data_IF_048805329012
#
_entry.id   IF_048805329012
#
_cell.length_a   1.000
_cell.length_b   1.000
_cell.length_c   1.000
_cell.angle_alpha   90.00
_cell.angle_beta   90.00
_cell.angle_gamma   90.00
#
_symmetry.space_group_name_H-M   'P 1'
#
loop_
_entity.id
_entity.type
_entity.pdbx_description
1 polymer ?
#
# COMPACT_ATOMS: atom_id res chain seq x y z
N UNK A 1 5.11 21.17 -4.58
CA UNK A 1 3.86 21.80 -5.10
C UNK A 1 3.16 23.08 -5.35
N UNK A 2 1.86 22.74 -5.03
CA UNK A 2 1.32 24.23 -4.90
C UNK A 2 0.16 23.70 -4.17
N UNK A 3 -0.56 24.82 -3.13
CA UNK A 3 -1.91 24.20 -2.86
C UNK A 3 -2.85 24.64 -3.53
N UNK A 4 -3.97 23.83 -3.86
CA UNK A 4 -5.17 23.62 -4.91
C UNK A 4 -6.41 23.63 -3.88
N UNK A 5 -7.27 24.46 -4.01
CA UNK A 5 -8.08 24.92 -3.07
C UNK A 5 -9.47 24.14 -3.96
N UNK A 6 -10.41 22.85 -2.96
CA UNK A 6 -11.56 22.87 -3.88
C UNK A 6 -13.02 23.25 -3.60
N UNK A 7 -12.96 24.28 -2.70
CA UNK A 7 -14.06 25.29 -2.38
C UNK A 7 -13.29 26.78 -2.77
N UNK A 8 -14.57 27.22 -2.58
CA UNK A 8 -14.05 28.90 -2.70
C UNK A 8 -13.09 29.53 -1.65
N UNK A 9 -13.48 28.91 -0.49
CA UNK A 9 -12.54 29.32 0.88
C UNK A 9 -11.23 28.53 0.48
N UNK A 10 -11.30 27.00 0.07
CA UNK A 10 -10.11 26.73 -0.05
C UNK A 10 -9.44 27.16 -1.34
N UNK A 11 -9.80 28.16 -2.20
CA UNK A 11 -9.04 29.00 -3.72
C UNK A 11 -8.10 29.96 -2.59
N UNK A 12 -9.32 30.63 -2.26
CA UNK A 12 -8.69 32.00 -1.28
C UNK A 12 -7.03 31.65 -0.25
N UNK A 13 -7.50 30.52 0.30
CA UNK A 13 -6.44 30.09 1.35
C UNK A 13 -4.87 29.30 0.36
N UNK A 14 -5.59 28.83 -0.72
CA UNK A 14 -4.56 28.25 -1.47
C UNK A 14 -3.64 29.36 -2.39
N UNK A 15 -4.36 30.29 -2.82
CA UNK A 15 -4.01 31.51 -3.24
C UNK A 15 -3.05 32.57 -2.50
N UNK A 16 -3.06 32.50 -0.88
CA UNK A 16 -2.44 33.08 0.10
C UNK A 16 -1.25 31.93 0.50
N UNK A 17 -1.42 30.79 0.42
CA UNK A 17 -0.37 29.94 0.75
C UNK A 17 1.10 29.78 -0.38
N UNK A 18 -0.27 29.84 -1.53
CA UNK A 18 1.04 29.57 -2.89
C UNK A 18 2.06 31.07 -3.02
N UNK A 19 2.15 31.91 -2.10
CA UNK A 19 2.60 33.03 -2.27
C UNK A 19 3.77 33.15 -1.15
N UNK A 20 3.86 31.98 -0.45
CA UNK A 20 5.20 31.51 0.22
C UNK A 20 6.50 30.37 -0.22
N UNK A 21 7.16 30.71 -1.20
CA UNK A 21 8.14 29.89 -1.81
C UNK A 21 8.88 29.37 -0.97
N UNK A 22 9.32 29.40 0.35
CA UNK A 22 9.92 28.99 1.38
C UNK A 22 9.60 28.02 1.99
N UNK A 23 7.90 27.70 2.44
CA UNK A 23 7.21 27.17 2.55
C UNK A 23 6.82 26.02 1.27
N UNK A 24 6.80 25.85 -0.18
CA UNK A 24 6.29 25.06 -1.07
C UNK A 24 7.92 24.56 -1.28
N UNK A 25 8.69 25.27 -1.38
CA UNK A 25 9.90 23.86 -0.93
C UNK A 25 10.39 23.25 0.32
N UNK A 26 9.99 23.26 1.45
CA UNK A 26 10.10 22.37 2.20
C UNK A 26 8.84 21.44 1.90
N UNK A 27 7.36 22.07 2.08
CA UNK A 27 6.31 20.45 1.26
C UNK A 27 6.90 19.58 -0.14
N UNK A 28 7.64 20.44 -0.83
CA UNK A 28 8.19 19.64 -1.84
C UNK A 28 9.35 18.94 -1.12
N UNK A 29 10.12 18.63 -0.60
CA UNK A 29 10.81 18.35 -0.16
C UNK A 29 10.95 16.78 1.02
N UNK A 30 9.46 17.46 1.63
CA UNK A 30 9.03 16.34 2.31
C UNK A 30 8.60 15.09 1.60
N UNK A 31 8.52 14.72 0.02
CA UNK A 31 8.15 13.71 -0.29
C UNK A 31 9.52 12.74 0.01
N UNK A 32 10.72 13.09 -0.30
CA UNK A 32 11.45 12.41 -0.36
C UNK A 32 12.55 12.32 1.56
N UNK A 33 12.02 13.60 1.97
CA UNK A 33 12.75 12.82 3.31
C UNK A 33 11.85 12.39 4.24
N UNK A 34 10.24 12.19 4.03
CA UNK A 34 9.46 11.52 4.80
C UNK A 34 9.29 10.31 4.39
N UNK A 35 8.45 10.73 3.06
CA UNK A 35 7.57 9.39 2.48
C UNK A 35 8.84 8.30 2.09
N UNK A 36 9.61 8.54 0.85
CA UNK A 36 10.83 8.01 0.52
C UNK A 36 11.75 7.28 1.83
N UNK A 37 11.77 8.02 2.75
CA UNK A 37 12.62 7.85 4.05
C UNK A 37 12.12 6.80 4.62
N UNK A 38 10.54 6.40 4.98
CA UNK A 38 10.13 5.43 5.77
C UNK A 38 9.87 4.45 4.46
N UNK A 39 9.49 4.52 3.46
CA UNK A 39 9.58 3.86 2.67
C UNK A 39 10.25 2.53 2.42
N UNK A 40 11.55 2.95 2.12
CA UNK A 40 12.59 2.57 1.94
C UNK A 40 13.04 1.85 3.56
N UNK A 41 12.65 2.49 4.84
CA UNK A 41 12.73 1.42 6.12
C UNK A 41 11.61 0.24 5.82
N UNK A 42 10.27 0.30 5.45
CA UNK A 42 9.29 -0.50 5.28
C UNK A 42 9.89 -1.80 4.40
N UNK A 43 9.92 -1.22 3.78
CA UNK A 43 10.79 -1.95 2.45
C UNK A 43 11.62 -3.09 2.47
N UNK A 44 12.73 -2.45 3.36
CA UNK A 44 14.04 -3.20 3.99
C UNK A 44 13.20 -4.37 5.33
N UNK A 45 12.39 -3.43 6.19
CA UNK A 45 12.05 -4.38 7.12
C UNK A 45 11.01 -5.55 7.59
N UNK A 46 10.21 -4.95 6.33
CA UNK A 46 8.94 -5.88 6.26
C UNK A 46 8.07 -5.82 4.72
N UNK A 47 7.98 -5.24 4.17
CA UNK A 47 7.14 -5.39 2.87
C UNK A 47 7.96 -6.37 1.96
N UNK A 48 9.55 -6.64 1.88
CA UNK A 48 9.38 -7.15 1.17
C UNK A 48 10.14 -8.87 1.87
N UNK A 49 9.18 -8.99 2.72
CA UNK A 49 9.84 -10.57 3.79
C UNK A 49 8.50 -11.08 3.55
N UNK A 50 8.65 -12.57 3.23
CA UNK A 50 7.52 -13.62 2.88
C UNK A 50 7.96 -15.15 3.39
N UNK A 51 7.12 -15.46 4.22
CA UNK A 51 7.17 -16.93 4.88
C UNK A 51 7.32 -17.95 4.04
N UNK A 52 7.81 -18.70 4.17
CA UNK A 52 7.39 -20.40 3.78
C UNK A 52 5.90 -20.84 3.76
N UNK A 53 4.95 -20.92 3.09
CA UNK A 53 3.47 -21.83 3.45
C UNK A 53 4.26 -22.82 4.03
N UNK A 54 3.18 -23.71 4.82
CA UNK A 54 2.97 -24.96 5.08
C UNK A 54 1.79 -25.47 3.96
N UNK A 55 2.26 -26.92 3.62
CA UNK A 55 0.74 -27.61 2.48
C UNK A 55 0.42 -28.83 2.99
N UNK A 56 -0.71 -28.88 2.56
CA UNK A 56 -1.25 -30.25 3.26
C UNK A 56 -2.06 -30.94 2.20
N UNK A 57 -1.68 -32.01 2.01
CA UNK A 57 -2.61 -32.98 0.74
C UNK A 57 -3.38 -34.15 1.35
N UNK A 58 -4.52 -33.82 0.91
CA UNK A 58 -5.61 -34.70 1.74
C UNK A 58 -6.68 -35.30 0.87
N UNK A 59 -6.49 -36.68 0.72
CA UNK A 59 -7.72 -37.46 0.01
C UNK A 59 -8.82 -37.47 0.42
N UNK A 60 -10.18 -36.77 -0.14
CA UNK A 60 -11.57 -36.80 0.03
C UNK A 60 -12.62 -37.45 -1.12
N UNK A 61 -13.47 -38.19 -0.20
CA UNK A 61 -14.31 -38.39 -1.37
C UNK A 61 -15.58 -37.41 -1.69
N UNK A 62 -15.56 -36.54 -2.83
CA UNK A 62 -16.48 -35.47 -3.17
C UNK A 62 -18.17 -36.17 -2.98
N UNK A 63 -18.46 -35.07 -2.38
CA UNK A 63 -20.31 -34.62 -2.22
C UNK A 63 -21.13 -35.41 -3.68
N UNK A 64 -20.29 -35.06 -5.03
CA UNK A 64 -20.81 -35.95 -6.15
C UNK A 64 -20.07 -35.74 -7.21
N UNK A 65 -20.32 -36.57 -8.07
CA UNK A 65 -19.22 -37.01 -9.33
C UNK A 65 -19.55 -38.02 -9.33
N UNK A 66 -18.65 -38.25 -11.07
CA UNK A 66 -17.99 -39.96 -11.49
C UNK A 66 -16.74 -40.33 -10.66
N UNK A 67 -15.96 -39.41 -10.20
CA UNK A 67 -14.84 -39.47 -9.33
C UNK A 67 -14.59 -40.08 -8.13
N UNK A 68 -14.04 -41.26 -8.15
CA UNK A 68 -13.86 -41.86 -6.50
C UNK A 68 -13.25 -41.30 -5.58
N UNK A 69 -12.34 -40.22 -5.78
CA UNK A 69 -11.82 -39.78 -4.83
C UNK A 69 -11.04 -38.09 -5.67
N UNK A 70 -11.13 -37.14 -4.49
CA UNK A 70 -10.32 -35.94 -5.02
C UNK A 70 -9.71 -35.58 -4.00
N UNK A 71 -8.34 -34.50 -4.14
CA UNK A 71 -7.12 -34.46 -3.70
C UNK A 71 -7.62 -32.52 -2.82
N UNK A 72 -7.12 -32.18 -2.12
CA UNK A 72 -7.56 -31.65 -1.43
C UNK A 72 -6.56 -30.42 -1.17
N UNK A 73 -6.06 -29.50 -1.48
CA UNK A 73 -4.70 -28.53 -1.29
C UNK A 73 -5.08 -27.59 -0.12
N UNK A 74 -4.83 -27.34 0.93
CA UNK A 74 -4.99 -26.66 2.34
C UNK A 74 -3.31 -26.10 2.25
N UNK A 75 -3.49 -24.46 2.62
CA UNK A 75 -2.05 -23.63 2.39
C UNK A 75 -2.25 -22.55 3.68
N UNK A 76 -1.18 -23.19 4.33
CA UNK A 76 -1.16 -22.31 5.68
C UNK A 76 0.51 -20.92 5.89
#
# INVERSE_FOLDING_TARGET
GKYVGYTEFGVKNAEAWNKDLSDLSVMKAQKETVCKHNIDIDYQGFLSKSVQPSVTIESVTPSGGHHPAMLVCSVY
#
